data_IF_790752179780
#
_entry.id   IF_790752179780
#
_cell.length_a   1.000
_cell.length_b   1.000
_cell.length_c   1.000
_cell.angle_alpha   90.00
_cell.angle_beta   90.00
_cell.angle_gamma   90.00
#
_symmetry.space_group_name_H-M   'P 1'
#
loop_
_entity.id
_entity.type
_entity.pdbx_description
1 polymer ?
#
# COMPACT_ATOMS: atom_id res chain seq x y z
N UNK A 1 52.02 -17.66 18.59
CA UNK A 1 51.61 -17.52 16.76
C UNK A 1 49.59 -17.06 16.82
N UNK A 2 49.20 -16.02 17.69
CA UNK A 2 49.15 -14.62 17.13
C UNK A 2 48.66 -14.64 15.62
N UNK A 3 47.59 -14.48 15.18
CA UNK A 3 47.10 -13.22 14.07
C UNK A 3 45.60 -13.54 14.21
N UNK A 4 44.81 -13.03 14.82
CA UNK A 4 44.06 -11.71 14.71
C UNK A 4 44.37 -11.14 13.40
N UNK A 5 43.77 -10.99 12.47
CA UNK A 5 43.56 -9.71 11.29
C UNK A 5 42.05 -9.79 10.75
N UNK A 6 41.34 -9.21 10.93
CA UNK A 6 40.46 -8.46 10.56
C UNK A 6 39.08 -8.34 8.98
N UNK A 7 37.95 -8.35 9.16
CA UNK A 7 37.33 -7.12 9.45
C UNK A 7 37.41 -6.19 8.32
N UNK A 8 36.56 -5.98 7.19
CA UNK A 8 36.01 -5.00 6.30
C UNK A 8 35.57 -5.66 5.02
N UNK A 9 34.16 -6.08 4.85
CA UNK A 9 33.89 -5.95 3.81
C UNK A 9 32.42 -4.67 4.22
N UNK A 10 32.85 -3.24 3.88
CA UNK A 10 32.11 -1.89 4.06
C UNK A 10 31.08 -2.07 2.48
N UNK A 11 29.67 -3.10 2.27
CA UNK A 11 29.21 -2.84 1.71
C UNK A 11 28.47 -1.77 1.76
N UNK A 12 28.60 -1.09 0.76
CA UNK A 12 28.33 0.60 1.03
C UNK A 12 26.68 0.49 0.33
N UNK A 13 25.78 -0.12 1.03
CA UNK A 13 24.20 0.22 0.61
C UNK A 13 24.37 1.73 0.14
N UNK A 14 24.58 1.73 -1.43
CA UNK A 14 23.60 3.25 -1.64
C UNK A 14 22.49 2.70 -1.51
N UNK A 15 21.74 3.52 -0.38
CA UNK A 15 20.42 3.68 -0.21
C UNK A 15 19.80 4.94 -1.49
N UNK A 16 19.61 3.95 -2.32
CA UNK A 16 18.55 5.00 -3.36
C UNK A 16 17.71 6.11 -2.24
N UNK A 17 17.67 7.52 -2.15
CA UNK A 17 16.99 8.12 -1.39
C UNK A 17 16.10 8.89 -2.63
N UNK A 18 15.50 7.86 -2.89
CA UNK A 18 14.32 8.08 -3.63
C UNK A 18 13.71 9.43 -3.60
N UNK A 19 14.13 10.17 -4.01
CA UNK A 19 12.86 11.50 -3.34
C UNK A 19 11.64 11.39 -4.08
N UNK A 20 11.05 10.90 -3.45
CA UNK A 20 9.56 10.47 -4.39
C UNK A 20 8.39 11.62 -3.83
N UNK A 21 9.04 12.62 -5.03
CA UNK A 21 7.60 13.44 -5.30
C UNK A 21 6.73 12.77 -5.36
N UNK A 22 5.76 12.79 -4.32
CA UNK A 22 4.47 12.13 -4.14
C UNK A 22 3.76 12.65 -5.34
N UNK A 23 3.99 12.09 -6.81
CA UNK A 23 3.06 11.71 -7.83
C UNK A 23 1.76 11.31 -7.52
N UNK A 24 0.68 11.64 -7.96
CA UNK A 24 -0.74 10.66 -7.93
C UNK A 24 -0.24 9.60 -8.73
N UNK A 25 -0.57 8.57 -7.97
CA UNK A 25 -0.61 7.55 -8.38
C UNK A 25 -2.29 6.58 -8.89
N UNK A 26 -2.64 6.48 -10.45
CA UNK A 26 -3.62 5.73 -10.62
C UNK A 26 -3.49 3.79 -11.02
N UNK A 27 -4.48 3.49 -9.50
CA UNK A 27 -4.42 2.25 -9.13
C UNK A 27 -5.73 1.64 -9.57
N UNK A 28 -5.67 0.46 -10.13
CA UNK A 28 -6.74 -0.60 -10.90
C UNK A 28 -6.62 -1.81 -9.82
N UNK A 29 -7.98 -2.25 -9.68
CA UNK A 29 -7.91 -3.66 -8.80
C UNK A 29 -9.01 -3.68 -8.20
N UNK A 30 -9.36 -4.45 -7.08
CA UNK A 30 -10.09 -4.98 -6.46
C UNK A 30 -10.22 -3.87 -4.72
N UNK A 31 -11.22 -3.51 -4.55
CA UNK A 31 -11.84 -2.74 -3.60
C UNK A 31 -12.31 -3.48 -2.67
N UNK A 32 -11.40 -3.91 -0.99
CA UNK A 32 -11.49 -4.63 -0.22
C UNK A 32 -11.84 -4.19 1.22
N UNK A 33 -12.12 -4.77 2.05
CA UNK A 33 -11.93 -4.72 3.86
C UNK A 33 -11.23 -5.21 3.82
N UNK A 34 -9.56 -4.86 4.44
CA UNK A 34 -8.99 -5.32 4.99
C UNK A 34 -8.77 -6.23 6.24
N UNK A 35 -9.77 -6.18 7.30
CA UNK A 35 -10.18 -6.45 7.79
C UNK A 35 -10.77 -8.08 7.66
N UNK A 36 -11.96 -8.00 7.19
CA UNK A 36 -12.85 -9.32 6.40
C UNK A 36 -12.57 -9.79 5.67
N UNK A 37 -11.76 -9.81 4.27
CA UNK A 37 -11.38 -10.07 3.33
C UNK A 37 -9.85 -10.56 3.76
N UNK A 38 -8.88 -9.75 4.13
CA UNK A 38 -7.19 -10.19 4.27
C UNK A 38 -7.05 -10.68 5.96
N UNK A 39 -7.71 -10.45 6.94
CA UNK A 39 -7.74 -10.57 8.35
C UNK A 39 -6.02 -9.90 8.64
N UNK A 40 -5.91 -8.93 8.14
CA UNK A 40 -4.98 -7.88 8.40
C UNK A 40 -4.48 -7.15 9.56
N UNK A 41 -6.32 -6.69 9.35
CA UNK A 41 -6.23 -5.26 10.83
C UNK A 41 -7.66 -6.00 11.62
N UNK A 42 -7.58 -5.62 12.86
CA UNK A 42 -8.47 -5.82 13.83
C UNK A 42 -9.77 -5.18 13.33
N UNK A 43 -9.56 -3.64 12.82
CA UNK A 43 -11.08 -3.04 12.95
C UNK A 43 -10.90 -2.67 11.38
N UNK A 44 -12.25 -2.49 10.41
CA UNK A 44 -12.61 -2.21 9.68
C UNK A 44 -11.85 -1.21 8.88
N UNK A 45 -11.09 -1.63 7.47
CA UNK A 45 -10.25 -0.20 7.07
C UNK A 45 -10.74 -0.76 5.67
N UNK A 46 -10.58 0.10 4.54
CA UNK A 46 -10.81 -0.07 3.10
C UNK A 46 -9.62 0.13 3.05
N UNK A 47 -9.39 -0.95 1.75
CA UNK A 47 -8.21 -1.21 0.88
C UNK A 47 -8.37 -1.56 -0.50
N UNK A 48 -7.31 -1.26 -1.45
CA UNK A 48 -7.52 -1.58 -2.40
C UNK A 48 -6.16 -2.20 -3.14
N UNK A 49 -6.81 -3.95 -3.71
CA UNK A 49 -5.48 -4.99 -3.70
C UNK A 49 -5.30 -5.05 -5.46
N UNK A 50 -3.91 -4.24 -5.64
CA UNK A 50 -3.67 -4.45 -6.71
C UNK A 50 -2.64 -5.69 -7.40
N UNK A 51 -2.62 -5.90 -8.70
CA UNK A 51 -1.06 -6.83 -9.00
C UNK A 51 -0.41 -6.17 -9.77
N UNK A 52 1.04 -6.19 -8.97
CA UNK A 52 2.31 -5.48 -9.24
C UNK A 52 3.24 -6.64 -10.17
N UNK A 53 4.21 -6.77 -10.86
CA UNK A 53 4.60 -7.41 -11.43
C UNK A 53 4.36 -9.35 -10.93
N UNK A 54 2.98 -9.57 -11.03
CA UNK A 54 2.86 -10.82 -10.93
C UNK A 54 2.54 -11.22 -9.03
N UNK A 55 2.20 -10.12 -8.29
CA UNK A 55 2.32 -10.14 -6.93
C UNK A 55 1.14 -9.10 -6.48
N UNK A 56 0.34 -9.39 -6.16
CA UNK A 56 -1.06 -9.03 -5.22
C UNK A 56 -0.24 -8.39 -4.20
N UNK A 57 -0.60 -6.78 -4.01
CA UNK A 57 0.10 -5.66 -3.38
C UNK A 57 -1.67 -4.82 -2.59
N UNK A 58 -1.28 -4.36 -1.86
CA UNK A 58 -2.39 -4.15 -0.69
C UNK A 58 -2.15 -2.96 -0.83
N UNK A 59 -2.96 -1.46 -1.14
CA UNK A 59 -2.99 -0.75 -0.52
C UNK A 59 -3.64 -0.03 0.00
N UNK A 60 -3.63 0.29 1.67
CA UNK A 60 -4.67 0.81 2.67
C UNK A 60 -4.67 2.55 2.44
N UNK A 61 -6.57 2.43 2.16
CA UNK A 61 -6.89 3.49 1.86
C UNK A 61 -7.00 4.36 3.36
N UNK A 62 -6.65 5.63 3.10
CA UNK A 62 -6.50 6.97 3.92
C UNK A 62 -8.46 7.44 4.18
N UNK A 63 -8.90 7.58 5.46
CA UNK A 63 -10.44 7.82 5.69
C UNK A 63 -10.28 9.81 4.98
N UNK A 64 -10.76 10.10 3.82
CA UNK A 64 -11.34 10.97 3.42
C UNK A 64 -12.42 10.94 3.01
N UNK A 65 -12.91 12.17 2.12
CA UNK A 65 -13.95 12.01 1.48
C UNK A 65 -14.47 12.25 0.65
N UNK A 66 -13.04 11.48 -0.43
CA UNK A 66 -13.59 10.57 -1.32
C UNK A 66 -13.65 8.87 -1.10
N UNK A 67 -12.88 8.34 0.09
CA UNK A 67 -12.97 7.18 0.56
C UNK A 67 -14.92 6.99 1.10
N UNK A 68 -15.49 7.96 1.55
CA UNK A 68 -16.63 8.33 2.21
C UNK A 68 -17.69 6.91 1.36
N UNK A 69 -18.11 6.17 1.93
CA UNK A 69 -19.09 5.26 1.71
C UNK A 69 -18.27 3.99 1.00
N UNK A 70 -17.16 3.63 0.62
CA UNK A 70 -16.74 2.85 0.26
C UNK A 70 -16.55 1.57 0.87
N UNK A 71 -16.61 1.80 2.30
CA UNK A 71 -16.77 0.87 3.45
C UNK A 71 -18.07 -0.14 2.79
N UNK A 72 -19.65 0.24 2.59
CA UNK A 72 -20.65 -0.56 3.20
C UNK A 72 -20.64 -1.50 1.37
N UNK A 73 -19.78 -0.67 0.36
CA UNK A 73 -19.74 -2.03 -0.74
C UNK A 73 -19.07 -3.07 -0.89
N UNK A 74 -17.62 -2.53 0.28
CA UNK A 74 -16.61 -4.11 0.61
C UNK A 74 -16.60 -4.43 1.50
N UNK A 75 -17.46 -4.24 2.71
CA UNK A 75 -17.33 -5.05 3.85
C UNK A 75 -17.64 -6.34 3.73
N UNK A 76 -17.15 -7.45 3.73
CA UNK A 76 -17.20 -8.99 3.66
C UNK A 76 -17.33 -9.14 1.89
N UNK A 77 -17.41 -8.11 1.29
CA UNK A 77 -17.31 -8.09 0.29
C UNK A 77 -16.54 -7.46 -0.83
N UNK A 78 -16.43 -7.77 -2.43
CA UNK A 78 -15.26 -7.29 -3.24
C UNK A 78 -15.59 -6.32 -4.31
N UNK A 79 -15.16 -5.44 -4.71
CA UNK A 79 -15.22 -4.75 -6.21
C UNK A 79 -14.53 -4.22 -6.72
N UNK A 80 -14.78 -4.24 -8.26
CA UNK A 80 -13.51 -3.30 -9.28
C UNK A 80 -13.85 -2.26 -8.98
N UNK A 81 -12.62 -1.87 -8.42
CA UNK A 81 -12.67 -0.20 -8.76
C UNK A 81 -11.35 0.53 -9.50
N UNK A 82 -11.38 1.37 -9.61
CA UNK A 82 -10.14 2.54 -9.84
C UNK A 82 -10.24 3.24 -9.26
N UNK A 83 -8.76 3.57 -8.37
CA UNK A 83 -8.28 4.50 -7.59
C UNK A 83 -7.61 5.79 -8.11
N UNK A 84 -7.47 7.22 -7.95
CA UNK A 84 -6.19 8.12 -8.03
C UNK A 84 -6.25 8.36 -6.71
N UNK A 85 -4.46 8.83 -6.09
CA UNK A 85 -4.60 9.70 -4.86
C UNK A 85 -2.87 9.32 -4.79
N UNK A 86 -2.58 9.82 -3.49
CA UNK A 86 -1.31 10.13 -3.24
C UNK A 86 -0.74 8.82 -2.33
N UNK A 87 0.07 8.11 -2.69
CA UNK A 87 0.22 7.20 -2.34
C UNK A 87 1.71 7.33 -0.90
N UNK A 88 2.12 7.08 0.43
CA UNK A 88 2.54 7.29 1.49
C UNK A 88 3.23 5.29 2.30
N UNK A 89 4.05 5.48 2.53
CA UNK A 89 4.56 4.07 3.64
C UNK A 89 4.45 4.54 4.28
N UNK A 90 3.64 3.75 5.38
CA UNK A 90 3.77 3.85 7.02
C UNK A 90 3.64 3.00 7.95
N UNK A 91 5.14 2.50 8.60
CA UNK A 91 5.04 1.26 9.43
C UNK A 91 5.27 -0.17 8.15
N UNK A 92 6.19 -0.02 7.29
CA UNK A 92 6.20 -0.72 6.27
C UNK A 92 4.74 -1.52 5.35
N UNK A 93 3.40 -0.43 5.55
CA UNK A 93 2.74 -0.45 4.78
C UNK A 93 2.23 0.50 3.63
N UNK A 94 1.96 0.08 2.47
CA UNK A 94 1.48 1.03 1.63
C UNK A 94 0.34 1.25 2.11
N UNK A 95 -0.14 3.15 1.71
CA UNK A 95 -1.27 3.81 2.16
C UNK A 95 -1.68 4.27 0.96
N UNK A 96 -2.63 5.22 0.62
CA UNK A 96 -3.22 5.74 -0.26
C UNK A 96 -4.57 6.89 0.37
N UNK A 97 -4.19 8.28 -0.12
CA UNK A 97 -5.08 9.20 0.39
C UNK A 97 -5.87 9.01 -0.60
N UNK A 98 -6.99 8.76 -1.41
CA UNK A 98 -7.60 9.15 -2.40
C UNK A 98 -8.23 10.42 -3.15
N UNK A 99 -7.81 10.78 -4.20
CA UNK A 99 -8.41 12.30 -5.13
C UNK A 99 -8.87 11.68 -6.24
N UNK A 100 -9.48 10.54 -6.44
CA UNK A 100 -10.49 10.04 -7.05
C UNK A 100 -11.04 8.76 -7.18
N UNK A 101 -12.13 8.02 -7.02
CA UNK A 101 -12.62 7.19 -7.00
C UNK A 101 -13.90 6.65 -8.13
N UNK A 102 -13.60 5.26 -9.04
CA UNK A 102 -14.76 5.12 -10.19
C UNK A 102 -14.70 3.45 -9.34
N UNK A 103 -16.00 3.15 -9.12
CA UNK A 103 -16.01 1.16 -8.61
C UNK A 103 -17.26 0.99 -10.21
N UNK A 104 -17.05 -0.03 -10.46
CA UNK A 104 -17.66 -0.69 -11.37
C UNK A 104 -19.03 -1.62 -10.73
#
# INVERSE_FOLDING_TARGET
MKKLVTLLAAVAAISLVSTASAEEKSLKGEGLCAKCALKQTSKCQDAIRVEENGKKVVYYIEKNDVSKGLHDKVCSATVEMEAKGKVTEKEGKKWIALSKLETK
#
